data_IF_643173825297
#
_entry.id   IF_643173825297
#
_cell.length_a   1.000
_cell.length_b   1.000
_cell.length_c   1.000
_cell.angle_alpha   90.00
_cell.angle_beta   90.00
_cell.angle_gamma   90.00
#
_symmetry.space_group_name_H-M   'P 1'
#
loop_
_entity.id
_entity.type
_entity.pdbx_description
1 polymer ?
#
# COMPACT_ATOMS: atom_id res chain seq x y z
N UNK A 1 -11.85 -3.83 -7.20
CA UNK A 1 -11.73 -4.91 -6.34
C UNK A 1 -13.13 -5.34 -6.08
N UNK A 2 -13.49 -6.26 -5.59
CA UNK A 2 -15.27 -7.53 -5.02
C UNK A 2 -14.84 -7.22 -3.89
N UNK A 3 -16.06 -6.83 -3.13
CA UNK A 3 -15.80 -7.19 -1.06
C UNK A 3 -14.77 -8.64 -0.95
N UNK A 4 -15.04 -9.72 -1.26
CA UNK A 4 -14.40 -11.12 -0.99
C UNK A 4 -12.65 -10.92 -1.60
N UNK A 5 -12.51 -10.32 -2.55
CA UNK A 5 -10.80 -9.83 -2.89
C UNK A 5 -10.62 -8.98 -1.40
N UNK A 6 -11.42 -7.60 -1.52
CA UNK A 6 -10.77 -6.90 -0.27
C UNK A 6 -10.53 -7.91 1.12
N UNK A 7 -11.79 -8.30 1.37
CA UNK A 7 -11.26 -9.44 2.62
C UNK A 7 -10.11 -10.41 2.57
N UNK A 8 -9.78 -11.21 1.36
CA UNK A 8 -8.66 -11.58 1.34
C UNK A 8 -7.60 -11.13 1.05
N UNK A 9 -7.65 -10.29 0.96
CA UNK A 9 -6.44 -9.25 1.34
C UNK A 9 -5.91 -8.49 2.38
N UNK A 10 -7.09 -8.45 3.13
CA UNK A 10 -6.64 -8.29 4.57
C UNK A 10 -6.42 -9.23 5.77
N UNK A 11 -7.04 -10.37 5.37
CA UNK A 11 -6.80 -11.71 6.11
C UNK A 11 -4.73 -11.73 6.00
N UNK A 12 -4.72 -11.37 4.49
CA UNK A 12 -3.06 -11.68 4.66
C UNK A 12 -2.13 -10.98 5.33
N UNK A 13 -2.54 -9.43 5.67
CA UNK A 13 -1.97 -8.30 6.09
C UNK A 13 -2.23 -8.86 7.79
N UNK A 14 -2.79 -9.37 8.27
CA UNK A 14 -3.10 -9.71 9.83
C UNK A 14 -1.75 -10.80 10.08
N UNK A 15 -0.91 -11.54 8.93
CA UNK A 15 -0.30 -11.97 9.61
C UNK A 15 1.70 -11.34 10.27
N UNK A 16 1.77 -11.45 11.25
CA UNK A 16 2.93 -10.79 12.17
C UNK A 16 4.03 -10.79 11.33
N UNK A 17 4.56 -10.85 10.24
CA UNK A 17 5.57 -11.24 9.80
C UNK A 17 6.08 -9.97 9.23
N UNK A 18 7.44 -9.35 9.41
CA UNK A 18 8.09 -8.30 8.81
C UNK A 18 7.34 -8.25 7.38
N UNK A 19 7.75 -9.03 6.76
CA UNK A 19 7.94 -9.33 5.31
C UNK A 19 6.69 -10.54 4.53
N UNK A 20 6.15 -10.14 3.88
CA UNK A 20 4.95 -10.73 2.95
C UNK A 20 4.87 -10.88 1.71
N UNK A 21 4.50 -11.84 0.85
CA UNK A 21 4.02 -11.59 -0.05
C UNK A 21 2.71 -11.87 -0.56
N UNK A 22 2.04 -10.63 -0.96
CA UNK A 22 0.44 -10.19 -1.01
C UNK A 22 -0.03 -11.17 -1.97
N UNK A 23 -0.75 -11.77 -2.12
CA UNK A 23 -1.62 -12.32 -3.51
C UNK A 23 -2.93 -11.47 -3.71
N UNK A 24 -2.72 -10.66 -4.52
CA UNK A 24 -3.27 -9.75 -5.13
C UNK A 24 -4.34 -9.59 -6.50
N UNK A 25 -5.66 -10.80 -6.16
CA UNK A 25 -5.97 -11.08 -7.66
C UNK A 25 -5.09 -12.24 -8.11
N UNK A 26 -4.75 -12.59 -9.38
CA UNK A 26 -3.49 -13.33 -9.77
C UNK A 26 -2.10 -12.91 -9.51
N UNK A 27 -1.64 -11.58 -9.28
CA UNK A 27 -0.33 -11.35 -8.89
C UNK A 27 -0.46 -11.13 -7.65
N UNK A 28 1.42 -11.57 -7.42
CA UNK A 28 1.99 -11.71 -6.40
C UNK A 28 2.84 -10.78 -6.13
N UNK A 29 3.08 -9.76 -5.16
CA UNK A 29 3.57 -8.45 -4.66
C UNK A 29 4.64 -8.91 -3.40
N UNK A 30 5.50 -8.81 -3.57
CA UNK A 30 6.32 -9.00 -2.29
C UNK A 30 6.25 -7.47 -1.44
N UNK A 31 6.05 -7.13 -0.36
CA UNK A 31 6.19 -6.40 0.67
C UNK A 31 6.97 -6.53 1.87
N UNK A 32 7.50 -5.24 2.07
CA UNK A 32 8.72 -5.31 3.11
C UNK A 32 8.56 -4.15 4.49
N UNK A 33 8.72 -4.77 5.72
CA UNK A 33 8.90 -3.32 6.43
C UNK A 33 7.31 -2.74 6.61
N UNK A 34 6.84 -3.98 7.06
CA UNK A 34 5.24 -3.69 7.42
C UNK A 34 4.88 -2.91 8.72
N UNK A 35 5.53 -3.22 9.97
CA UNK A 35 5.67 -2.50 10.89
C UNK A 35 6.62 -1.37 11.17
N UNK A 36 7.52 -0.77 10.14
CA UNK A 36 7.43 0.54 9.97
C UNK A 36 6.61 1.58 10.21
N UNK A 37 6.75 2.76 11.06
CA UNK A 37 6.04 3.51 11.44
C UNK A 37 6.27 4.55 9.97
N UNK A 38 5.49 4.66 9.66
CA UNK A 38 5.41 5.68 8.30
C UNK A 38 4.70 7.40 8.83
N UNK A 39 3.88 7.14 9.61
CA UNK A 39 3.04 8.21 10.54
C UNK A 39 3.35 8.25 12.14
N UNK A 40 4.14 8.67 12.52
CA UNK A 40 4.53 8.85 13.93
C UNK A 40 3.43 9.11 15.03
N UNK A 41 3.52 8.74 16.14
CA UNK A 41 2.33 8.73 16.96
C UNK A 41 2.32 10.24 17.32
N UNK A 42 1.70 11.16 17.48
CA UNK A 42 0.80 12.30 17.87
C UNK A 42 -0.52 12.58 18.51
N UNK A 43 -0.40 13.12 20.11
CA UNK A 43 -1.11 13.09 21.20
C UNK A 43 -1.42 12.20 21.33
N UNK A 44 -3.06 11.92 21.33
CA UNK A 44 -3.63 10.82 21.40
C UNK A 44 -3.44 9.65 20.37
N UNK A 45 -3.20 9.99 19.38
CA UNK A 45 -3.79 9.06 17.92
C UNK A 45 -2.12 8.32 18.14
N UNK A 46 -2.01 7.52 17.70
CA UNK A 46 -1.14 6.48 17.76
C UNK A 46 -0.41 5.98 16.49
N UNK A 47 0.88 5.77 16.29
CA UNK A 47 1.69 5.47 15.32
C UNK A 47 0.94 4.86 14.36
N UNK A 48 1.31 5.08 12.83
CA UNK A 48 0.63 4.29 11.86
C UNK A 48 1.98 4.10 11.02
N UNK A 49 1.71 2.89 10.99
CA UNK A 49 2.99 1.87 9.98
C UNK A 49 2.20 1.37 7.83
N UNK A 50 2.97 1.14 8.14
CA UNK A 50 3.19 0.37 6.32
C UNK A 50 1.83 -0.92 6.06
N UNK A 51 2.23 -1.50 7.22
CA UNK A 51 0.91 -1.94 6.98
C UNK A 51 -0.67 -1.63 7.62
N UNK A 52 -0.74 -0.46 7.63
CA UNK A 52 -2.00 0.27 7.88
C UNK A 52 -2.17 0.94 6.98
N UNK A 53 -1.15 1.98 6.01
CA UNK A 53 -1.46 2.15 4.93
C UNK A 53 -2.05 0.89 3.76
N UNK A 54 -1.12 -0.11 3.90
CA UNK A 54 -1.97 -0.75 2.96
C UNK A 54 -3.42 -1.70 3.19
N UNK A 55 -4.07 -1.96 4.33
CA UNK A 55 -4.84 -2.16 4.96
C UNK A 55 -6.34 -1.18 4.64
N UNK A 56 -5.54 -0.12 4.55
CA UNK A 56 -6.55 1.11 3.91
C UNK A 56 -6.50 1.27 2.91
N UNK A 57 -5.93 1.01 1.81
CA UNK A 57 -5.74 0.97 0.37
C UNK A 57 -6.22 -0.14 -0.13
N UNK A 58 -5.97 -1.03 0.67
CA UNK A 58 -7.19 -2.46 0.30
C UNK A 58 -8.24 -2.24 -0.05
N UNK A 59 -9.07 -1.64 1.42
CA UNK A 59 -10.38 -1.08 1.91
C UNK A 59 -10.55 -0.40 1.04
N UNK A 60 -10.22 0.48 0.75
CA UNK A 60 -10.24 1.93 -0.03
C UNK A 60 -10.74 1.58 -1.58
N UNK A 61 -9.94 0.59 -1.64
CA UNK A 61 -9.50 -0.17 -3.64
C UNK A 61 -10.69 -0.22 -4.38
N UNK A 62 -12.03 -0.44 -4.11
CA UNK A 62 -13.57 -0.72 -4.74
C UNK A 62 -14.03 0.80 -5.40
N UNK A 63 -13.77 1.43 -4.18
CA UNK A 63 -13.79 3.14 -4.72
C UNK A 63 -13.14 3.83 -5.83
N UNK A 64 -11.63 3.62 -4.83
CA UNK A 64 -10.25 4.39 -5.64
C UNK A 64 -10.19 3.82 -6.99
N UNK A 65 -10.31 2.95 -7.51
CA UNK A 65 -9.89 1.49 -8.39
C UNK A 65 -11.06 2.28 -9.54
N UNK A 66 -12.24 2.59 -9.13
CA UNK A 66 -13.19 3.36 -10.39
C UNK A 66 -13.00 4.66 -11.05
N UNK A 67 -12.05 5.71 -9.75
CA UNK A 67 -11.64 7.04 -10.32
C UNK A 67 -10.24 6.87 -11.08
N UNK A 68 -9.63 5.73 -10.86
CA UNK A 68 -7.73 5.71 -11.36
C UNK A 68 -7.66 4.81 -12.12
N UNK A 69 -8.58 3.89 -12.44
CA UNK A 69 -9.30 2.91 -13.80
C UNK A 69 -8.67 4.20 -15.37
N UNK A 70 -7.24 3.39 -15.55
CA UNK A 70 -6.73 3.91 -17.51
C UNK A 70 -6.59 5.30 -17.41
N UNK A 71 -6.02 6.01 -15.75
CA UNK A 71 -5.53 7.27 -15.61
C UNK A 71 -4.21 7.16 -15.30
N UNK A 72 -3.70 7.84 -16.12
CA UNK A 72 -1.90 8.41 -15.12
C UNK A 72 -2.15 8.96 -13.86
N UNK A 73 -1.28 8.19 -12.78
CA UNK A 73 -1.12 8.38 -11.85
C UNK A 73 0.92 9.16 -11.54
N UNK A 74 0.73 9.59 -10.68
CA UNK A 74 1.73 10.21 -10.03
C UNK A 74 2.09 9.74 -8.71
N UNK A 75 3.37 9.98 -8.12
CA UNK A 75 3.31 9.12 -6.65
C UNK A 75 3.98 9.84 -6.05
N UNK A 76 4.10 10.39 -4.97
CA UNK A 76 5.06 10.74 -3.63
C UNK A 76 5.66 9.89 -3.20
N UNK A 77 6.55 9.31 -3.11
CA UNK A 77 7.23 8.37 -1.97
C UNK A 77 7.67 8.44 -0.64
N UNK A 78 7.62 7.91 0.70
CA UNK A 78 7.73 8.45 1.48
C UNK A 78 9.11 7.35 2.15
N UNK A 79 9.95 6.99 1.80
CA UNK A 79 10.34 5.51 2.16
C UNK A 79 10.58 5.90 3.71
N UNK A 80 11.09 6.87 4.22
CA UNK A 80 11.15 6.99 5.36
C UNK A 80 9.79 7.71 6.67
N UNK A 81 9.36 7.27 5.86
CA UNK A 81 7.85 8.26 6.64
C UNK A 81 7.80 9.27 6.22
N UNK A 82 6.49 10.54 6.68
CA UNK A 82 6.50 11.56 6.77
C UNK A 82 7.39 12.83 7.58
N UNK A 83 8.42 12.17 7.94
CA UNK A 83 9.13 13.08 8.77
C UNK A 83 10.98 13.17 7.92
N UNK A 84 10.77 12.12 6.85
CA UNK A 84 11.96 11.89 6.32
C UNK A 84 11.96 12.74 5.05
N UNK A 85 12.74 12.47 3.83
CA UNK A 85 13.07 12.61 2.81
C UNK A 85 12.15 12.15 1.78
N UNK A 86 10.66 13.16 1.03
CA UNK A 86 10.30 12.58 0.09
C UNK A 86 10.57 12.56 -1.39
N UNK A 87 10.18 12.05 -2.32
CA UNK A 87 10.50 12.43 -3.72
C UNK A 87 9.42 11.71 -4.82
N UNK A 88 8.96 12.95 -5.76
CA UNK A 88 8.13 12.56 -6.54
C UNK A 88 7.92 11.71 -7.62
N UNK A 89 7.42 10.98 -7.89
CA UNK A 89 8.18 9.79 -9.10
C UNK A 89 7.05 10.37 -10.28
N UNK A 90 7.21 10.23 -11.36
CA UNK A 90 6.29 10.75 -12.22
C UNK A 90 6.45 9.49 -13.92
N UNK A 91 7.80 9.01 -13.75
CA UNK A 91 7.90 7.99 -14.76
C UNK A 91 8.66 7.12 -14.10
N UNK A 92 8.45 5.48 -14.30
CA UNK A 92 9.01 4.31 -13.64
C UNK A 92 9.57 3.21 -14.77
N UNK A 93 10.92 3.33 -14.69
CA UNK A 93 11.53 2.68 -15.73
C UNK A 93 11.35 1.17 -15.57
N UNK A 94 11.13 0.58 -14.51
CA UNK A 94 11.14 -0.99 -14.08
C UNK A 94 9.74 -1.16 -13.49
N UNK A 95 8.53 -0.60 -13.78
CA UNK A 95 7.26 -1.23 -13.60
C UNK A 95 7.29 -2.55 -13.52
N UNK A 96 6.42 -3.47 -12.45
CA UNK A 96 6.07 -4.80 -13.01
C UNK A 96 4.96 -4.73 -14.16
N UNK A 97 5.02 -6.33 -14.70
CA UNK A 97 4.49 -6.39 -16.13
C UNK A 97 2.80 -5.84 -15.74
N UNK A 98 2.34 -6.09 -14.89
CA UNK A 98 0.83 -6.37 -14.43
C UNK A 98 0.45 -4.74 -14.35
N UNK A 99 1.36 -3.40 -13.98
CA UNK A 99 1.14 -2.24 -13.86
C UNK A 99 1.05 -1.84 -15.01
N UNK A 100 -0.20 -0.94 -15.40
CA UNK A 100 0.02 0.03 -16.72
C UNK A 100 -0.38 0.93 -16.56
#
# INVERSE_FOLDING_TARGET
>A
MTEPAVAAVLAQLDDPGEKLTLAVGREKVPVTSLDKALWPARGRTPAYTKRDLLRYLAGASPALLRHLADRPVFVTRWPDGITGQSFYQKVWDKAPNFVR
#
